data_IF_399693538899
#
_entry.id   IF_399693538899
#
_cell.length_a   1.000
_cell.length_b   1.000
_cell.length_c   1.000
_cell.angle_alpha   90.00
_cell.angle_beta   90.00
_cell.angle_gamma   90.00
#
_symmetry.space_group_name_H-M   'P 1'
#
loop_
_entity.id
_entity.type
_entity.pdbx_description
1 polymer ?
#
# COMPACT_ATOMS: atom_id res chain seq x y z
N UNK A 1 10.86 -22.66 17.28
CA UNK A 1 9.49 -22.22 17.23
C UNK A 1 10.34 -21.27 17.21
N UNK A 2 10.54 -20.51 15.94
CA UNK A 2 10.42 -19.23 15.72
C UNK A 2 9.62 -18.50 14.26
N UNK A 3 8.96 -18.11 14.77
CA UNK A 3 7.94 -17.83 13.83
C UNK A 3 8.27 -16.55 13.64
N UNK A 4 9.24 -16.34 12.66
CA UNK A 4 9.77 -14.92 12.04
C UNK A 4 8.24 -14.12 11.86
N UNK A 5 8.29 -13.40 12.68
CA UNK A 5 7.20 -12.30 12.05
C UNK A 5 6.95 -11.81 10.90
N UNK A 6 6.70 -12.09 9.89
CA UNK A 6 6.62 -11.71 8.59
C UNK A 6 6.11 -10.30 8.41
N UNK A 7 7.22 -9.23 9.19
CA UNK A 7 7.00 -7.63 8.73
C UNK A 7 6.75 -7.78 7.58
N UNK A 8 5.76 -8.17 6.68
CA UNK A 8 5.41 -7.93 5.24
C UNK A 8 5.26 -6.65 5.37
N UNK A 9 6.16 -5.60 5.11
CA UNK A 9 6.61 -4.11 4.92
C UNK A 9 4.93 -3.65 4.66
N UNK A 10 5.07 -2.20 4.56
CA UNK A 10 3.73 -1.60 3.37
C UNK A 10 4.29 -1.64 2.23
N UNK A 11 3.00 -2.39 1.37
CA UNK A 11 2.91 -2.62 -0.04
C UNK A 11 2.12 -1.89 -0.98
N UNK A 12 2.70 -1.38 -1.98
CA UNK A 12 1.83 -1.03 -3.07
C UNK A 12 0.67 -1.27 -3.38
N UNK A 13 -0.76 -1.29 -3.06
CA UNK A 13 -2.14 -2.05 -3.90
C UNK A 13 -2.21 -1.65 -5.03
N UNK A 14 -2.01 -0.99 -5.84
CA UNK A 14 -1.50 -1.35 -7.18
C UNK A 14 -0.80 -2.34 -7.95
N UNK A 15 0.64 -2.18 -7.58
CA UNK A 15 1.95 -2.85 -7.55
C UNK A 15 2.43 -3.89 -7.50
N UNK A 16 1.88 -4.20 -5.96
CA UNK A 16 2.81 -4.92 -5.30
C UNK A 16 4.21 -5.03 -4.94
N UNK A 17 4.71 -3.62 -4.84
CA UNK A 17 5.95 -3.30 -5.00
C UNK A 17 6.32 -3.08 -3.03
N UNK A 18 7.10 -3.39 -2.57
CA UNK A 18 7.57 -2.87 -1.22
C UNK A 18 7.76 -1.52 -0.97
N UNK A 19 7.16 -1.05 -0.35
CA UNK A 19 6.79 0.72 0.37
C UNK A 19 8.34 0.78 1.18
N UNK A 20 9.38 -0.38 1.64
CA UNK A 20 9.98 -0.01 2.45
C UNK A 20 11.06 0.87 1.92
N UNK A 21 11.21 1.89 2.89
CA UNK A 21 12.35 3.06 2.47
C UNK A 21 11.92 3.63 1.61
N UNK A 22 10.36 3.83 0.93
CA UNK A 22 9.98 4.44 0.29
C UNK A 22 9.34 5.89 0.06
N UNK A 23 10.24 7.00 0.60
CA UNK A 23 10.35 8.43 1.24
C UNK A 23 8.99 9.06 0.31
N UNK A 24 8.50 8.72 -0.66
CA UNK A 24 7.11 9.31 -0.88
C UNK A 24 6.06 8.63 -1.28
N UNK A 25 6.08 7.53 -0.43
CA UNK A 25 4.39 6.80 -0.61
C UNK A 25 3.40 7.59 -0.44
N UNK A 26 1.74 7.27 -0.80
CA UNK A 26 0.96 7.98 -0.65
C UNK A 26 0.28 6.68 0.08
N UNK A 27 -0.62 7.79 1.01
CA UNK A 27 -1.54 6.83 1.74
C UNK A 27 -2.88 7.54 1.80
N UNK A 28 -3.86 6.62 0.96
CA UNK A 28 -4.76 7.44 0.93
C UNK A 28 -6.59 6.50 1.70
N UNK A 29 -7.05 6.75 2.11
CA UNK A 29 -8.51 6.35 2.67
C UNK A 29 -9.41 5.82 1.11
N UNK A 30 -9.66 5.08 1.21
CA UNK A 30 -10.67 4.20 0.64
C UNK A 30 -11.81 3.03 0.79
N UNK A 31 -12.87 3.03 -0.11
CA UNK A 31 -14.14 2.35 0.67
C UNK A 31 -14.07 0.84 0.07
N UNK A 32 -13.32 0.14 0.59
CA UNK A 32 -13.34 -1.24 0.05
C UNK A 32 -14.51 -2.11 1.15
N UNK A 33 -15.52 -2.35 0.06
CA UNK A 33 -17.10 -3.55 0.94
C UNK A 33 -17.31 -2.63 2.10
N UNK A 34 -17.67 -1.42 1.85
CA UNK A 34 -18.38 -0.71 3.06
C UNK A 34 -17.81 -0.34 4.12
N UNK A 35 -15.92 -0.38 3.99
CA UNK A 35 -15.44 0.03 5.09
C UNK A 35 -14.19 1.10 4.97
N UNK A 36 -13.93 1.47 5.81
CA UNK A 36 -12.45 3.06 5.23
C UNK A 36 -11.62 2.06 5.72
N UNK A 37 -10.42 1.76 4.49
CA UNK A 37 -9.40 1.03 4.69
C UNK A 37 -8.22 2.08 4.56
N UNK A 38 -6.80 1.99 4.69
CA UNK A 38 -6.59 2.92 3.78
C UNK A 38 -5.20 2.22 2.90
N UNK A 39 -5.48 3.00 2.07
CA UNK A 39 -4.36 2.04 0.66
C UNK A 39 -3.16 2.61 0.72
N UNK A 40 -2.16 2.07 0.45
CA UNK A 40 -0.53 2.56 0.47
C UNK A 40 -0.10 2.20 -1.26
N UNK A 41 0.89 3.57 -1.47
CA UNK A 41 0.88 3.40 -3.14
C UNK A 41 2.45 3.62 -3.07
N UNK A 42 3.15 3.53 -3.37
CA UNK A 42 4.35 4.05 -3.83
C UNK A 42 4.82 5.21 -4.94
N UNK A 43 3.44 5.95 -5.28
CA UNK A 43 3.38 7.02 -5.93
C UNK A 43 2.44 7.55 -6.45
N UNK A 44 2.56 8.66 -7.09
CA UNK A 44 1.29 9.40 -7.71
C UNK A 44 0.90 8.25 -9.00
N UNK A 45 2.29 8.13 -9.76
CA UNK A 45 1.38 7.17 -10.91
C UNK A 45 1.04 6.28 -10.76
N UNK A 46 1.33 5.73 -9.98
CA UNK A 46 0.20 4.02 -9.13
C UNK A 46 -0.59 4.63 -8.81
N UNK A 47 -1.11 5.57 -7.81
CA UNK A 47 -2.56 6.00 -7.50
C UNK A 47 -3.29 6.72 -8.69
N UNK A 48 -2.76 7.12 -9.27
CA UNK A 48 -3.62 7.90 -10.48
C UNK A 48 -4.25 6.82 -11.07
N UNK A 49 -3.65 5.72 -11.74
CA UNK A 49 -3.55 4.59 -12.77
C UNK A 49 -4.90 3.23 -11.30
N UNK A 50 -4.88 3.97 -9.89
CA UNK A 50 -5.60 2.76 -9.66
C UNK A 50 -6.92 3.84 -9.71
N UNK A 51 -7.09 4.90 -9.76
CA UNK A 51 -8.50 5.95 -9.54
C UNK A 51 -9.05 5.99 -11.18
N UNK A 52 -8.38 5.10 -11.91
CA UNK A 52 -8.84 5.75 -13.53
C UNK A 52 -9.74 4.43 -13.92
#
# INVERSE_FOLDING_TARGET
MSESTADDGPTCEFCGASLEGTDNRRVVPAVEDGQAVHLEFCGDDCLEQWKE
#
